data_IF_838205574049
#
_entry.id   IF_838205574049
#
_cell.length_a   1.000
_cell.length_b   1.000
_cell.length_c   1.000
_cell.angle_alpha   90.00
_cell.angle_beta   90.00
_cell.angle_gamma   90.00
#
_symmetry.space_group_name_H-M   'P 1'
#
loop_
_entity.id
_entity.type
_entity.pdbx_description
1 polymer ?
#
# COMPACT_ATOMS: atom_id res chain seq x y z
N UNK A 1 0.01 -17.96 -14.67
CA UNK A 1 1.15 -17.70 -14.64
C UNK A 1 1.57 -17.94 -13.13
N UNK A 2 3.21 -17.73 -12.51
CA UNK A 2 3.63 -18.29 -11.61
C UNK A 2 3.20 -16.83 -10.78
N UNK A 3 2.52 -17.03 -9.63
CA UNK A 3 3.35 -15.78 -8.88
C UNK A 3 4.57 -15.53 -8.59
N UNK A 4 5.04 -14.21 -8.72
CA UNK A 4 5.83 -13.11 -8.52
C UNK A 4 6.13 -12.34 -7.15
N UNK A 5 7.19 -13.23 -6.42
CA UNK A 5 7.63 -11.79 -4.90
C UNK A 5 7.45 -10.36 -5.67
N UNK A 6 6.42 -9.94 -4.15
CA UNK A 6 7.05 -8.65 -4.34
C UNK A 6 8.07 -7.84 -4.37
N UNK A 7 8.37 -6.47 -4.77
CA UNK A 7 9.47 -6.41 -5.21
C UNK A 7 10.16 -6.07 -3.94
N UNK A 8 9.21 -5.30 -2.81
CA UNK A 8 9.63 -4.95 -1.54
C UNK A 8 9.26 -6.00 -0.68
N UNK A 9 9.99 -6.55 0.28
CA UNK A 9 9.36 -7.19 1.94
C UNK A 9 8.42 -6.39 2.01
N UNK A 10 7.12 -7.31 2.08
CA UNK A 10 6.07 -7.26 2.84
C UNK A 10 5.65 -6.51 4.28
N UNK A 11 6.85 -6.63 5.00
CA UNK A 11 6.88 -6.09 6.18
C UNK A 11 7.38 -4.26 6.20
N UNK A 12 8.44 -3.85 4.70
CA UNK A 12 8.94 -2.66 4.55
C UNK A 12 7.62 -2.17 4.45
N UNK A 13 6.60 -2.52 3.54
CA UNK A 13 5.72 -1.97 2.61
C UNK A 13 4.94 -1.89 3.90
N UNK A 14 4.84 -2.77 5.26
CA UNK A 14 3.58 -2.27 5.79
C UNK A 14 3.83 -1.35 6.67
N UNK A 15 5.21 -1.52 7.06
CA UNK A 15 5.41 -0.42 7.75
C UNK A 15 6.01 1.18 7.34
N UNK A 16 5.91 1.32 5.74
CA UNK A 16 5.75 2.55 5.27
C UNK A 16 4.36 3.05 5.12
N UNK A 17 3.61 2.29 5.30
CA UNK A 17 2.01 2.68 5.36
C UNK A 17 1.47 3.07 6.47
N UNK A 18 2.01 2.50 7.92
CA UNK A 18 1.35 2.79 9.06
C UNK A 18 2.43 4.21 9.35
N UNK A 19 3.72 3.86 8.99
CA UNK A 19 4.38 5.13 8.96
C UNK A 19 3.81 6.62 8.22
N UNK A 20 2.89 6.36 7.48
CA UNK A 20 2.76 7.12 6.57
C UNK A 20 0.84 7.96 7.03
N UNK A 21 0.33 6.65 7.63
CA UNK A 21 -0.61 7.03 8.55
C UNK A 21 -0.31 7.47 9.75
N UNK A 22 0.36 7.46 10.21
CA UNK A 22 0.89 8.74 11.57
C UNK A 22 0.92 9.55 11.45
N UNK A 23 2.36 9.86 10.32
CA UNK A 23 2.45 11.09 9.83
C UNK A 23 1.33 11.83 9.67
N UNK A 24 0.12 11.58 8.60
CA UNK A 24 -0.50 12.32 8.22
C UNK A 24 -1.67 12.59 9.46
N UNK A 25 -1.85 11.61 10.67
CA UNK A 25 -2.61 12.53 11.96
C UNK A 25 -2.10 12.79 12.69
N UNK A 26 -0.73 13.36 12.60
CA UNK A 26 0.06 14.57 13.06
C UNK A 26 0.06 15.49 12.28
N UNK A 27 0.07 15.56 10.96
CA UNK A 27 -0.24 16.42 9.97
C UNK A 27 -1.45 17.37 10.06
N UNK A 28 -2.56 16.32 10.24
CA UNK A 28 -3.98 17.02 10.43
C UNK A 28 -4.00 17.25 11.92
N UNK A 29 -3.78 16.96 12.84
CA UNK A 29 -3.15 17.41 14.20
C UNK A 29 -2.42 18.70 14.62
N UNK A 30 -1.42 19.10 13.31
CA UNK A 30 -0.72 20.51 13.85
C UNK A 30 -1.56 21.08 13.25
N UNK A 31 -2.44 21.13 12.21
CA UNK A 31 -3.18 22.21 10.99
C UNK A 31 -4.21 22.38 11.84
N UNK A 32 -5.15 21.38 12.65
CA UNK A 32 -5.98 21.96 13.52
C UNK A 32 -5.65 22.69 15.18
N UNK A 33 -4.31 22.23 15.46
CA UNK A 33 -3.65 23.10 16.75
C UNK A 33 -3.40 24.38 16.44
N UNK A 34 -2.12 24.54 15.32
CA UNK A 34 -2.10 26.32 15.34
C UNK A 34 -2.23 26.32 13.50
N UNK A 35 -3.37 26.78 13.03
CA UNK A 35 -3.27 27.13 11.60
C UNK A 35 -2.34 28.09 11.31
N UNK A 36 -1.83 28.71 11.97
CA UNK A 36 -0.48 29.61 11.65
C UNK A 36 0.82 28.66 11.15
N UNK A 37 1.10 28.14 12.29
CA UNK A 37 2.19 27.00 12.34
C UNK A 37 2.72 26.17 11.08
N UNK A 38 1.38 25.52 10.54
CA UNK A 38 0.81 24.80 9.60
C UNK A 38 1.28 25.36 8.13
N UNK A 39 1.07 26.78 8.13
CA UNK A 39 1.37 27.35 7.06
C UNK A 39 2.79 27.16 6.27
N UNK A 40 4.12 27.09 7.43
CA UNK A 40 5.34 26.81 7.58
C UNK A 40 5.77 25.39 7.34
N UNK A 41 4.93 24.71 8.27
CA UNK A 41 5.49 23.37 8.00
C UNK A 41 5.13 22.33 6.77
N UNK A 42 4.08 22.55 6.45
CA UNK A 42 3.39 21.70 5.06
C UNK A 42 4.08 21.81 4.12
N UNK A 43 4.66 23.23 3.56
CA UNK A 43 5.99 22.65 2.53
C UNK A 43 6.61 21.92 2.44
N UNK A 44 7.08 21.05 3.52
CA UNK A 44 7.88 20.12 4.04
C UNK A 44 7.23 18.74 4.16
N UNK A 45 5.95 19.34 5.16
CA UNK A 45 5.29 17.42 5.28
C UNK A 45 4.56 17.14 4.30
N UNK A 46 4.36 18.15 3.40
CA UNK A 46 3.01 17.41 2.27
C UNK A 46 4.18 16.14 1.41
N UNK A 47 4.92 16.95 1.18
CA UNK A 47 5.64 15.80 0.02
C UNK A 47 7.10 14.65 0.77
N UNK A 48 7.12 14.77 1.73
CA UNK A 48 7.49 13.61 2.59
C UNK A 48 6.30 12.34 3.37
N UNK A 49 4.69 13.04 2.64
CA UNK A 49 3.69 12.39 3.15
C UNK A 49 3.67 12.24 1.70
N UNK A 50 3.57 12.28 0.89
CA UNK A 50 3.19 11.76 -1.01
C UNK A 50 4.00 10.99 -1.05
N UNK A 51 5.68 11.04 -1.00
CA UNK A 51 6.72 10.29 -1.07
C UNK A 51 6.39 8.92 -0.54
N UNK A 52 6.32 9.16 0.77
CA UNK A 52 6.12 7.87 1.63
C UNK A 52 5.02 7.05 1.29
N UNK A 53 3.56 7.89 0.36
CA UNK A 53 2.39 6.92 -0.32
C UNK A 53 2.56 6.45 -1.35
N UNK A 54 3.06 7.03 -2.54
CA UNK A 54 3.50 6.99 -3.56
C UNK A 54 4.07 5.54 -3.73
N UNK A 55 4.95 5.55 -3.23
CA UNK A 55 6.43 4.42 -3.10
C UNK A 55 5.43 3.14 -2.65
N UNK A 56 4.57 2.82 -1.39
CA UNK A 56 4.40 1.60 -1.38
C UNK A 56 2.78 1.32 -2.79
N UNK A 57 2.35 2.51 -3.15
CA UNK A 57 1.15 2.57 -3.92
C UNK A 57 1.59 1.71 -5.58
N UNK A 58 2.71 2.53 -5.87
CA UNK A 58 3.23 2.02 -6.77
C UNK A 58 3.65 0.58 -6.97
N UNK A 59 4.07 -0.15 -5.56
CA UNK A 59 4.75 -1.38 -6.08
C UNK A 59 3.69 -2.28 -5.23
N UNK A 60 2.26 -2.13 -4.99
CA UNK A 60 1.28 -2.77 -5.01
C UNK A 60 0.59 -2.72 -6.40
N UNK A 61 0.59 -1.18 -6.97
CA UNK A 61 0.10 -1.63 -8.44
C UNK A 61 0.82 -2.15 -9.59
N UNK A 62 1.84 -2.43 -9.54
CA UNK A 62 3.25 -3.29 -9.89
C UNK A 62 2.88 -4.56 -9.78
N UNK A 63 2.41 -5.15 -8.71
CA UNK A 63 2.20 -6.67 -7.59
C UNK A 63 0.88 -7.17 -8.58
N UNK A 64 -0.27 -6.10 -8.18
CA UNK A 64 -1.82 -6.13 -8.71
C UNK A 64 -1.60 -6.82 -10.09
N UNK A 65 -0.53 -6.07 -11.44
CA UNK A 65 -0.47 -5.92 -12.42
C UNK A 65 -0.03 -7.87 -13.08
N UNK A 66 0.93 -7.67 -12.35
CA UNK A 66 2.03 -8.58 -12.94
C UNK A 66 1.70 -9.90 -12.19
N UNK A 67 0.57 -10.25 -11.25
CA UNK A 67 0.63 -11.55 -10.52
C UNK A 67 -0.54 -11.90 -10.77
N UNK A 68 -1.17 -13.33 -11.01
CA UNK A 68 -2.81 -13.91 -10.91
C UNK A 68 -3.40 -13.51 -9.32
N UNK A 69 -3.97 -12.34 -9.47
CA UNK A 69 -4.37 -11.75 -7.96
C UNK A 69 -6.28 -12.23 -8.55
N UNK A 70 -7.00 -12.85 -7.40
CA UNK A 70 -8.44 -12.72 -7.28
C UNK A 70 -9.37 -11.15 -7.11
N UNK A 71 -10.18 -11.27 -8.26
CA UNK A 71 -10.65 -10.11 -8.44
C UNK A 71 -9.30 -8.76 -8.37
N UNK A 72 -9.02 -9.06 -9.63
CA UNK A 72 -8.04 -7.83 -9.72
C UNK A 72 -8.38 -6.01 -10.15
N UNK A 73 -9.35 -6.85 -10.84
CA UNK A 73 -10.64 -5.12 -11.30
C UNK A 73 -10.77 -4.27 -9.94
N UNK A 74 -11.07 -5.30 -8.76
CA UNK A 74 -12.16 -4.63 -7.60
C UNK A 74 -10.45 -4.12 -6.78
N UNK A 75 -9.65 -5.14 -6.47
CA UNK A 75 -8.32 -4.56 -6.40
C UNK A 75 -7.69 -2.70 -6.87
N UNK A 76 -7.82 -3.20 -8.21
CA UNK A 76 -7.14 -1.90 -8.62
C UNK A 76 -8.33 -0.04 -8.82
N UNK A 77 -9.66 -0.66 -8.50
CA UNK A 77 -10.66 0.43 -8.16
C UNK A 77 -10.10 0.73 -7.03
N UNK A 78 -10.22 -0.18 -5.63
CA UNK A 78 -10.43 0.06 -4.36
C UNK A 78 -8.92 1.00 -3.94
N UNK A 79 -7.87 0.74 -4.99
CA UNK A 79 -6.60 1.25 -4.84
C UNK A 79 -6.33 2.77 -5.43
N UNK A 80 -7.53 3.33 -6.40
CA UNK A 80 -7.38 4.34 -6.53
C UNK A 80 -8.52 5.23 -6.14
N UNK A 81 -9.84 4.67 -5.30
CA UNK A 81 -10.53 4.95 -4.64
C UNK A 81 -10.73 5.43 -3.08
N UNK A 82 -9.52 4.89 -2.20
CA UNK A 82 -9.84 4.11 -1.15
C UNK A 82 -7.94 4.26 -0.88
N UNK A 83 -7.21 4.58 -1.56
CA UNK A 83 -5.74 4.43 -1.20
C UNK A 83 -5.10 3.79 -0.67
N UNK A 84 -5.13 4.17 1.15
CA UNK A 84 -4.15 3.73 1.99
C UNK A 84 -4.83 2.69 2.66
N UNK A 85 -5.81 2.60 2.82
CA UNK A 85 -7.12 1.54 3.31
C UNK A 85 -6.98 -0.02 2.31
N UNK A 86 -7.23 0.63 1.10
CA UNK A 86 -6.81 -0.77 0.56
C UNK A 86 -5.89 -1.24 0.20
N UNK A 87 -4.46 -0.22 0.44
CA UNK A 87 -3.39 -0.75 -0.09
C UNK A 87 -2.88 -1.81 1.39
N UNK A 88 -3.28 -1.37 2.69
CA UNK A 88 -3.15 -1.96 3.55
C UNK A 88 -4.07 -3.47 4.14
N UNK A 89 -5.26 -3.24 3.89
CA UNK A 89 -5.90 -4.77 3.09
C UNK A 89 -5.22 -5.51 2.35
N UNK A 90 -5.09 -5.43 0.91
CA UNK A 90 -4.31 -5.97 -0.04
C UNK A 90 -2.79 -6.66 0.74
N UNK A 91 -2.27 -5.83 1.07
CA UNK A 91 -0.90 -6.50 1.44
C UNK A 91 -1.45 -7.57 2.75
N UNK A 92 -2.21 -7.48 3.80
CA UNK A 92 -2.94 -8.17 4.78
C UNK A 92 -3.37 -9.11 4.46
N UNK A 93 -4.23 -9.68 2.80
CA UNK A 93 -4.70 -10.19 2.90
C UNK A 93 -4.05 -11.26 1.35
N UNK A 94 -2.92 -10.62 0.80
CA UNK A 94 -2.13 -11.07 -0.41
C UNK A 94 -1.86 -12.55 -0.49
N UNK A 95 -1.35 -13.01 0.27
CA UNK A 95 -0.96 -14.21 0.31
C UNK A 95 -2.26 -15.34 -0.03
N UNK A 96 -3.27 -15.37 0.60
CA UNK A 96 -5.07 -15.49 0.18
C UNK A 96 -5.51 -15.21 -1.18
N UNK A 97 -5.09 -14.26 -1.87
CA UNK A 97 -6.20 -13.93 -2.80
C UNK A 97 -5.13 -13.82 -4.44
N UNK A 98 -3.54 -14.37 -3.94
CA UNK A 98 -2.73 -15.08 -4.83
C UNK A 98 -3.62 -16.56 -5.79
N UNK A 99 -3.65 -16.41 -6.72
CA UNK A 99 -4.59 -17.86 -7.29
C UNK A 99 -3.22 -19.22 -7.07
N UNK A 100 -3.09 -19.52 -6.33
CA UNK A 100 -1.77 -20.73 -6.31
C UNK A 100 -2.17 -21.82 -7.78
N UNK A 101 -1.76 -21.95 -8.56
CA UNK A 101 -2.38 -22.96 -9.42
C UNK A 101 -1.85 -24.60 -8.62
N UNK A 102 -2.97 -25.37 -8.69
CA UNK A 102 -2.93 -26.61 -7.98
C UNK A 102 -2.08 -27.49 -8.62
N UNK A 103 -0.84 -27.07 -9.50
CA UNK A 103 0.06 -27.80 -10.17
C UNK A 103 1.00 -28.09 -9.30
N UNK A 104 1.66 -26.97 -8.03
CA UNK A 104 2.43 -27.08 -7.33
C UNK A 104 2.06 -27.73 -5.96
N UNK A 105 0.56 -28.25 -5.64
CA UNK A 105 0.22 -29.08 -4.91
C UNK A 105 0.50 -30.85 -5.03
N UNK A 106 0.79 -31.12 -5.48
CA UNK A 106 0.71 -32.62 -6.72
C UNK A 106 2.67 -32.77 -6.79
N UNK A 107 3.38 -31.97 -6.68
CA UNK A 107 4.94 -32.15 -6.48
C UNK A 107 5.14 -31.77 -4.89
N UNK A 108 4.71 -31.96 -4.17
CA UNK A 108 4.95 -32.06 -2.87
C UNK A 108 4.19 -33.35 -2.07
N UNK A 109 3.31 -34.03 -2.64
CA UNK A 109 2.72 -35.32 -2.19
C UNK A 109 4.03 -36.84 -2.81
#
# INVERSE_FOLDING_TARGET
MRSRPLLIKKTILLAMIIASMVLAAVAIYVRLSDPVSSLETAPVLIPVLALLQITPWIVILIDIIRNPVRNKALWMIGLITFGLLVMLLYLLTRDRNLIEHPAVLAEER
#
